data_IF_044257359759
#
_entry.id   IF_044257359759
#
_cell.length_a   1.000
_cell.length_b   1.000
_cell.length_c   1.000
_cell.angle_alpha   90.00
_cell.angle_beta   90.00
_cell.angle_gamma   90.00
#
_symmetry.space_group_name_H-M   'P 1'
#
loop_
_entity.id
_entity.type
_entity.pdbx_description
1 polymer ?
#
# COMPACT_ATOMS: atom_id res chain seq x y z
N UNK A 1 -5.41 -3.92 -19.87
CA UNK A 1 -5.93 -2.51 -20.17
C UNK A 1 -5.85 -2.14 -18.88
N UNK A 2 -4.94 -0.81 -18.58
CA UNK A 2 -4.70 -0.11 -17.73
C UNK A 2 -5.56 1.20 -17.19
N UNK A 3 -6.71 0.53 -16.71
CA UNK A 3 -7.88 1.57 -15.69
C UNK A 3 -7.35 1.94 -14.45
N UNK A 4 -7.17 3.28 -14.10
CA UNK A 4 -6.42 3.39 -13.07
C UNK A 4 -7.82 4.88 -12.17
N UNK A 5 -8.12 4.62 -11.11
CA UNK A 5 -9.06 5.39 -10.42
C UNK A 5 -8.04 6.68 -9.91
N UNK A 6 -8.23 8.26 -10.41
CA UNK A 6 -7.47 9.18 -9.80
C UNK A 6 -9.03 10.11 -9.18
N UNK A 7 -8.52 10.17 -7.61
CA UNK A 7 -8.71 10.77 -6.85
C UNK A 7 -8.71 12.30 -6.74
N UNK A 8 -9.18 13.68 -7.07
CA UNK A 8 -8.89 14.88 -6.91
C UNK A 8 -9.92 15.76 -5.97
N UNK A 9 -10.27 14.96 -4.65
CA UNK A 9 -10.97 15.28 -3.79
C UNK A 9 -10.84 14.56 -2.43
N UNK A 10 -12.15 14.08 -2.23
CA UNK A 10 -12.25 12.65 -1.14
C UNK A 10 -13.19 11.56 -1.44
N UNK A 11 -12.04 10.60 -1.47
CA UNK A 11 -12.68 9.40 -1.49
C UNK A 11 -12.96 7.93 -0.34
N UNK A 12 -14.61 8.29 0.37
CA UNK A 12 -14.83 7.42 1.34
C UNK A 12 -15.69 6.16 0.31
N UNK A 13 -14.98 4.77 1.10
CA UNK A 13 -15.47 3.40 1.01
C UNK A 13 -15.98 2.94 2.25
N UNK A 14 -17.02 2.47 2.03
CA UNK A 14 -18.17 2.05 3.60
C UNK A 14 -18.62 0.96 2.95
N UNK A 15 -17.63 -0.48 3.13
CA UNK A 15 -18.27 -1.14 3.09
C UNK A 15 -18.54 -1.92 4.73
N UNK A 16 -18.66 -2.87 4.53
CA UNK A 16 -19.19 -4.06 5.93
C UNK A 16 -18.41 -5.46 5.63
N UNK A 17 -18.32 -6.17 6.76
CA UNK A 17 -17.52 -7.63 7.17
C UNK A 17 -18.59 -8.63 5.54
N UNK A 18 -19.92 -8.34 5.60
CA UNK A 18 -20.33 -9.39 4.62
C UNK A 18 -20.77 -8.81 3.66
N UNK A 19 -20.58 -7.56 3.29
CA UNK A 19 -20.57 -6.75 1.83
C UNK A 19 -19.12 -6.03 1.95
N UNK A 20 -18.00 -6.35 1.86
CA UNK A 20 -17.00 -5.61 1.52
C UNK A 20 -16.70 -5.50 0.23
N UNK A 21 -16.78 -3.28 0.29
CA UNK A 21 -16.23 -2.69 -1.63
C UNK A 21 -15.34 -3.84 -1.71
N UNK A 22 -14.93 -3.75 -2.91
CA UNK A 22 -14.05 -4.70 -4.22
C UNK A 22 -13.59 -3.77 -4.91
N UNK A 23 -12.34 -3.73 -5.04
CA UNK A 23 -11.63 -3.22 -5.98
C UNK A 23 -10.15 -3.89 -6.67
N UNK A 24 -11.17 -4.30 -8.31
CA UNK A 24 -10.26 -5.18 -9.23
C UNK A 24 -10.44 -4.94 -10.22
N UNK A 25 -9.94 -6.00 -10.78
CA UNK A 25 -9.96 -5.64 -12.46
C UNK A 25 -10.63 -6.52 -13.33
N UNK A 26 -11.28 -5.72 -14.12
CA UNK A 26 -12.92 -6.77 -14.95
C UNK A 26 -12.99 -7.86 -15.52
N UNK A 27 -11.86 -8.50 -15.52
CA UNK A 27 -11.04 -10.09 -16.21
C UNK A 27 -12.08 -10.78 -14.28
N UNK A 28 -12.92 -11.94 -15.47
CA UNK A 28 -13.00 -12.94 -14.46
C UNK A 28 -12.61 -14.12 -14.89
N UNK A 29 -12.77 -15.37 -13.73
CA UNK A 29 -11.94 -16.70 -14.15
C UNK A 29 -10.76 -16.56 -14.11
N UNK A 30 -10.17 -16.86 -15.15
CA UNK A 30 -8.73 -18.07 -14.99
C UNK A 30 -7.79 -17.44 -15.63
N UNK A 31 -6.49 -17.07 -15.49
CA UNK A 31 -5.26 -17.03 -16.46
C UNK A 31 -4.64 -18.15 -17.08
N UNK A 32 -4.85 -19.45 -16.33
CA UNK A 32 -4.67 -20.82 -16.56
C UNK A 32 -5.67 -21.65 -15.44
N UNK A 33 -5.88 -22.61 -15.72
CA UNK A 33 -6.66 -24.06 -14.78
C UNK A 33 -6.27 -23.47 -13.53
N UNK A 34 -5.15 -23.25 -12.92
CA UNK A 34 -5.20 -23.02 -11.40
C UNK A 34 -4.69 -21.60 -11.03
N UNK A 35 -4.31 -20.66 -11.53
CA UNK A 35 -4.37 -19.09 -11.52
C UNK A 35 -5.17 -17.94 -12.00
N UNK A 36 -6.48 -17.75 -10.84
CA UNK A 36 -7.40 -16.66 -10.69
C UNK A 36 -6.74 -15.41 -10.93
N UNK A 37 -7.69 -14.78 -11.67
CA UNK A 37 -6.76 -13.22 -12.50
C UNK A 37 -6.89 -12.69 -10.83
N UNK A 38 -7.86 -12.55 -10.31
CA UNK A 38 -7.64 -12.31 -8.76
C UNK A 38 -6.93 -12.41 -7.88
N UNK A 39 -5.75 -13.30 -8.11
CA UNK A 39 -4.53 -13.35 -7.86
C UNK A 39 -3.27 -13.10 -8.64
N UNK A 40 -3.76 -12.39 -10.28
CA UNK A 40 -2.82 -11.86 -10.47
C UNK A 40 -2.49 -10.58 -10.53
N UNK A 41 -1.49 -10.43 -10.62
CA UNK A 41 -1.38 -8.95 -10.34
C UNK A 41 -1.32 -8.18 -11.94
N UNK A 42 -0.98 -6.84 -11.63
CA UNK A 42 -1.79 -5.62 -12.80
C UNK A 42 -2.54 -6.35 -13.69
N UNK A 43 -4.06 -6.28 -13.37
CA UNK A 43 -5.24 -6.37 -14.23
C UNK A 43 -5.49 -5.11 -14.31
N UNK A 44 -5.48 -4.01 -13.12
CA UNK A 44 -5.67 -2.61 -13.54
C UNK A 44 -4.75 -1.36 -13.23
N UNK A 45 -4.42 -0.30 -12.97
CA UNK A 45 -3.52 0.74 -12.44
C UNK A 45 -3.81 0.53 -11.13
N UNK A 46 -4.71 0.53 -10.25
CA UNK A 46 -4.92 0.99 -8.38
C UNK A 46 -5.38 2.65 -8.83
N UNK A 47 -4.88 2.70 -7.46
CA UNK A 47 -5.54 4.15 -6.92
C UNK A 47 -4.57 5.21 -6.56
N UNK A 48 -5.11 6.06 -6.92
CA UNK A 48 -4.25 7.82 -6.61
C UNK A 48 -4.83 8.66 -5.99
N UNK A 49 -4.52 8.89 -4.81
CA UNK A 49 -5.59 10.13 -4.40
C UNK A 49 -4.66 11.26 -4.49
N UNK A 50 -5.47 12.16 -4.54
CA UNK A 50 -5.18 13.47 -4.29
C UNK A 50 -6.07 14.23 -3.47
N UNK A 51 -6.00 15.68 -2.99
CA UNK A 51 -6.97 15.88 -1.86
C UNK A 51 -6.82 15.40 -0.79
N UNK A 52 -7.38 15.27 0.36
CA UNK A 52 -7.67 15.45 1.45
C UNK A 52 -9.04 14.24 2.07
N UNK A 53 -8.92 13.34 3.27
CA UNK A 53 -10.10 13.15 4.05
C UNK A 53 -10.57 11.86 3.34
N UNK A 54 -9.46 10.94 2.94
CA UNK A 54 -9.29 9.57 1.82
C UNK A 54 -10.12 8.55 3.23
N UNK A 55 -11.07 7.73 3.01
CA UNK A 55 -11.38 6.55 3.80
C UNK A 55 -11.90 5.67 3.43
N UNK A 56 -11.72 4.40 3.93
CA UNK A 56 -11.60 3.24 3.48
C UNK A 56 -12.27 2.39 4.94
N UNK A 57 -13.38 1.88 4.55
CA UNK A 57 -14.01 0.80 5.35
C UNK A 57 -14.02 -0.68 4.81
N UNK A 58 -13.29 -1.92 5.40
CA UNK A 58 -13.86 -3.08 4.50
C UNK A 58 -13.70 -2.86 2.95
N UNK A 59 -12.45 -2.23 2.95
CA UNK A 59 -12.01 -2.42 1.01
C UNK A 59 -11.50 -3.83 1.37
N UNK A 60 -11.91 -4.70 -0.07
CA UNK A 60 -10.70 -5.49 -0.51
C UNK A 60 -10.16 -5.29 -1.99
N UNK A 61 -9.39 -4.56 -2.18
CA UNK A 61 -8.22 -4.08 -3.29
C UNK A 61 -7.02 -5.28 -3.56
N UNK A 62 -7.39 -5.52 -4.64
CA UNK A 62 -6.27 -6.30 -5.50
C UNK A 62 -5.60 -6.32 -6.46
N UNK A 63 -4.89 -6.96 -6.92
CA UNK A 63 -4.69 -7.77 -8.81
C UNK A 63 -4.42 -6.11 -9.54
N UNK A 64 -3.57 -5.26 -8.84
CA UNK A 64 -3.42 -3.98 -9.51
C UNK A 64 -2.12 -4.06 -9.64
N UNK A 65 -1.23 -2.61 -10.88
CA UNK A 65 -0.57 -2.03 -10.82
C UNK A 65 0.14 -1.64 -9.44
N UNK A 66 -0.48 -0.70 -9.03
CA UNK A 66 -0.09 -0.51 -7.61
C UNK A 66 -1.66 -0.70 -6.92
N UNK A 67 -1.68 -0.57 -5.60
CA UNK A 67 -2.57 -0.26 -4.51
C UNK A 67 -3.20 0.42 -4.39
N UNK A 68 -2.83 1.43 -3.04
CA UNK A 68 -3.02 2.91 -2.97
C UNK A 68 -1.31 3.60 -3.38
N UNK A 69 -1.53 4.90 -3.97
CA UNK A 69 -0.52 5.89 -4.12
C UNK A 69 -1.46 7.22 -3.58
N UNK A 70 -0.87 7.71 -2.45
CA UNK A 70 -0.89 8.79 -1.49
C UNK A 70 0.02 10.03 -1.62
N UNK A 71 -0.05 11.04 -1.92
CA UNK A 71 0.73 12.13 -1.89
C UNK A 71 0.07 13.08 -1.46
N UNK A 72 0.86 13.95 0.35
CA UNK A 72 0.46 15.14 0.11
C UNK A 72 -1.18 15.04 0.96
N UNK A 73 -1.65 14.12 1.42
CA UNK A 73 -3.13 13.68 2.18
C UNK A 73 -3.13 12.90 3.05
N UNK A 74 -4.12 12.53 4.14
CA UNK A 74 -4.52 11.55 4.70
C UNK A 74 -5.11 10.41 4.28
N UNK A 75 -4.62 9.45 4.80
CA UNK A 75 -5.41 8.37 4.35
C UNK A 75 -5.56 7.51 5.60
N UNK A 76 -6.94 6.74 5.98
CA UNK A 76 -7.81 6.38 6.88
C UNK A 76 -8.27 4.97 6.21
N UNK A 77 -7.87 3.37 6.61
CA UNK A 77 -8.00 2.32 6.15
C UNK A 77 -8.30 1.48 8.05
N UNK A 78 -9.39 1.21 7.22
CA UNK A 78 -9.88 0.47 8.80
C UNK A 78 -10.78 -1.10 8.13
N UNK A 79 -10.44 -2.09 8.79
CA UNK A 79 -10.51 -3.36 8.18
C UNK A 79 -10.53 -3.65 7.13
N UNK A 80 -9.60 -3.31 5.72
CA UNK A 80 -8.98 -3.45 4.97
C UNK A 80 -8.11 -4.75 4.63
N UNK A 81 -8.12 -5.07 2.92
CA UNK A 81 -7.40 -6.03 2.36
C UNK A 81 -6.85 -5.57 1.04
N UNK A 82 -5.60 -5.44 1.00
CA UNK A 82 -4.62 -4.65 0.43
C UNK A 82 -3.72 -5.91 -0.52
N UNK A 83 -3.86 -6.57 -1.69
CA UNK A 83 -2.90 -7.39 -1.90
C UNK A 83 -2.67 -7.63 -3.48
N UNK A 84 -1.45 -8.53 -4.12
CA UNK A 84 -1.21 -8.95 -4.85
C UNK A 84 -1.11 -7.95 -6.19
N UNK A 85 -0.35 -6.58 -5.99
CA UNK A 85 0.21 -5.46 -6.89
C UNK A 85 1.58 -6.03 -6.94
N UNK A 86 1.39 -5.21 -8.51
CA UNK A 86 2.74 -5.47 -9.31
C UNK A 86 3.95 -4.24 -8.76
N UNK A 87 3.46 -3.11 -7.75
CA UNK A 87 4.09 -2.28 -7.81
C UNK A 87 4.03 -2.23 -6.13
N UNK A 88 3.74 -1.18 -5.35
CA UNK A 88 4.04 -1.00 -3.94
C UNK A 88 2.60 -0.95 -3.55
N UNK A 89 2.31 -2.39 -2.61
CA UNK A 89 0.78 -2.05 -2.29
C UNK A 89 0.31 -0.68 -1.95
N UNK A 90 0.67 -0.02 -0.67
CA UNK A 90 0.84 1.04 -0.47
C UNK A 90 1.65 2.20 -0.18
N UNK A 91 2.10 3.17 -1.17
CA UNK A 91 2.93 4.10 -1.13
C UNK A 91 2.36 5.30 -0.60
N UNK A 92 3.05 6.03 -0.08
CA UNK A 92 2.94 7.69 0.80
C UNK A 92 3.95 8.21 1.03
N UNK A 93 3.82 9.48 0.26
CA UNK A 93 4.92 10.86 0.54
C UNK A 93 4.17 11.63 0.90
N UNK A 94 4.89 12.09 2.01
CA UNK A 94 4.50 13.88 2.76
C UNK A 94 2.82 13.48 3.70
N UNK A 95 2.43 12.12 3.59
CA UNK A 95 0.96 11.75 4.19
C UNK A 95 0.84 11.57 5.97
N UNK A 96 -0.58 11.74 6.10
CA UNK A 96 -0.83 11.05 7.20
C UNK A 96 -1.60 9.64 7.31
N UNK A 97 -0.89 8.84 7.84
CA UNK A 97 -1.68 7.22 7.72
C UNK A 97 -2.20 6.40 9.05
N UNK A 98 -3.44 6.56 8.44
CA UNK A 98 -3.68 5.82 10.20
C UNK A 98 -4.70 4.40 9.74
N UNK A 99 -4.36 3.00 10.11
CA UNK A 99 -4.76 1.60 9.45
C UNK A 99 -5.08 1.02 11.16
N UNK A 100 -6.35 0.09 10.87
CA UNK A 100 -6.77 -0.37 11.81
C UNK A 100 -6.74 -1.85 11.30
N UNK A 101 -6.41 -2.72 12.14
CA UNK A 101 -7.30 -4.18 11.89
C UNK A 101 -6.79 -4.67 10.21
N UNK A 102 -6.14 -3.88 9.16
CA UNK A 102 -6.02 -4.09 8.04
C UNK A 102 -4.69 -5.12 7.92
N UNK A 103 -5.16 -5.64 6.71
CA UNK A 103 -4.16 -6.41 6.16
C UNK A 103 -3.44 -6.42 4.63
N UNK A 104 -2.16 -6.34 4.67
CA UNK A 104 -1.71 -5.97 3.22
C UNK A 104 -0.64 -6.46 2.65
N UNK A 105 -0.30 -6.94 1.88
CA UNK A 105 -0.14 -8.39 1.74
C UNK A 105 0.75 -8.60 -0.07
N UNK A 106 2.07 -9.52 -0.47
CA UNK A 106 1.98 -9.95 -1.73
C UNK A 106 2.04 -9.20 -2.74
N UNK A 107 3.17 -8.08 -2.44
CA UNK A 107 3.65 -7.08 -3.74
C UNK A 107 4.86 -7.77 -4.07
N UNK A 108 4.94 -6.77 -5.31
CA UNK A 108 6.29 -7.31 -5.71
C UNK A 108 7.06 -5.99 -5.43
N UNK A 109 6.66 -4.74 -5.20
CA UNK A 109 7.24 -3.95 -4.80
C UNK A 109 6.72 -3.81 -3.17
N UNK A 110 7.42 -2.47 -2.41
CA UNK A 110 7.07 -2.51 -0.96
C UNK A 110 5.52 -2.44 -0.31
N UNK A 111 5.24 -3.13 0.86
CA UNK A 111 3.80 -4.08 0.83
C UNK A 111 3.41 -2.46 1.39
N UNK A 112 3.86 -1.70 2.30
CA UNK A 112 4.11 0.09 2.60
C UNK A 112 5.16 0.61 2.61
N UNK A 113 5.26 1.37 1.68
CA UNK A 113 6.55 2.56 1.52
C UNK A 113 6.11 3.48 2.23
N UNK A 114 6.73 4.14 2.93
CA UNK A 114 6.28 6.31 3.30
C UNK A 114 8.17 6.61 2.97
N UNK A 115 7.77 7.56 2.08
CA UNK A 115 8.58 9.48 2.29
C UNK A 115 8.42 9.97 3.36
N UNK A 116 8.45 10.46 4.54
CA UNK A 116 8.08 11.19 5.12
C UNK A 116 6.75 11.00 5.89
N UNK A 117 6.50 12.13 6.21
CA UNK A 117 4.96 12.23 6.75
C UNK A 117 4.55 11.37 8.61
N UNK A 118 3.35 10.77 8.78
CA UNK A 118 3.44 10.38 10.24
C UNK A 118 2.39 9.01 9.68
N UNK A 119 2.54 7.65 10.15
CA UNK A 119 1.97 6.31 10.31
C UNK A 119 1.77 5.65 11.68
N UNK A 120 -0.23 5.70 11.74
CA UNK A 120 0.24 4.93 13.25
C UNK A 120 -0.57 3.53 12.48
N UNK A 121 -0.07 2.38 12.82
CA UNK A 121 -0.55 1.39 12.42
C UNK A 121 -1.00 0.14 13.87
N UNK A 122 -2.30 -0.13 13.66
CA UNK A 122 -2.78 -0.96 15.11
C UNK A 122 -3.75 -2.21 14.49
N UNK A 123 -3.03 -3.25 15.01
CA UNK A 123 -3.59 -4.58 14.39
C UNK A 123 -3.63 -4.92 13.31
N UNK A 124 -2.37 -4.89 12.49
CA UNK A 124 -1.77 -4.46 11.12
C UNK A 124 -0.98 -6.14 10.99
N UNK A 125 -1.81 -6.20 9.58
CA UNK A 125 -0.61 -7.61 8.99
C UNK A 125 0.47 -7.08 7.78
N UNK A 126 1.30 -6.78 7.93
CA UNK A 126 2.28 -6.59 6.68
C UNK A 126 2.93 -7.97 6.49
N UNK A 127 2.38 -8.73 5.02
CA UNK A 127 2.86 -10.37 5.29
C UNK A 127 3.34 -10.11 3.56
N UNK A 128 4.84 -10.14 4.00
CA UNK A 128 5.25 -10.31 2.33
C UNK A 128 5.88 -11.44 1.62
N UNK A 129 4.98 -12.07 1.33
CA UNK A 129 5.21 -13.46 0.75
C UNK A 129 4.84 -13.82 -0.89
N UNK A 130 5.17 -12.46 -1.80
CA UNK A 130 4.97 -12.66 -3.05
C UNK A 130 5.65 -13.67 -3.99
N UNK A 131 5.14 -14.69 -4.26
CA UNK A 131 5.57 -15.50 -4.95
C UNK A 131 5.58 -16.02 -6.71
N UNK A 132 5.50 -14.81 -7.18
CA UNK A 132 5.46 -14.51 -8.54
C UNK A 132 7.23 -14.20 -9.34
N UNK A 133 8.03 -13.47 -8.26
CA UNK A 133 9.49 -12.99 -8.94
C UNK A 133 10.54 -13.83 -7.47
N UNK A 134 10.84 -13.83 -7.34
CA UNK A 134 12.23 -14.09 -6.53
C UNK A 134 12.53 -12.41 -6.06
N UNK A 135 12.75 -11.20 -6.48
CA UNK A 135 13.09 -9.74 -6.26
C UNK A 135 11.62 -9.75 -5.72
N UNK A 136 11.37 -9.16 -4.82
CA UNK A 136 10.56 -8.23 -4.11
C UNK A 136 10.78 -7.54 -3.24
N UNK A 137 10.07 -6.24 -2.65
CA UNK A 137 10.17 -5.23 -2.24
C UNK A 137 10.10 -6.22 -0.08
N UNK A 138 10.51 -4.52 0.16
CA UNK A 138 9.90 -4.89 1.75
C UNK A 138 8.71 -4.77 2.40
N UNK A 139 8.23 -5.59 3.65
CA UNK A 139 6.87 -5.53 3.93
C UNK A 139 7.13 -3.93 4.44
N UNK A 140 7.62 -3.45 4.94
CA UNK A 140 8.04 -1.78 5.18
C UNK A 140 9.05 -1.12 4.88
N UNK A 141 9.52 0.14 4.59
CA UNK A 141 10.48 0.71 3.56
C UNK A 141 9.86 2.42 4.50
N UNK A 142 11.19 2.58 4.94
CA UNK A 142 10.75 3.59 5.69
C UNK A 142 11.93 5.03 5.23
N UNK A 143 11.43 5.97 4.76
CA UNK A 143 12.71 7.11 4.04
C UNK A 143 12.11 8.61 4.59
N UNK A 144 13.22 9.47 4.61
CA UNK A 144 13.46 11.01 5.31
C UNK A 144 13.38 11.77 3.73
N UNK A 145 13.37 10.48 2.34
CA UNK A 145 14.04 11.77 1.46
C UNK A 145 13.02 10.92 -0.10
N UNK A 146 12.92 11.87 -1.28
CA UNK A 146 13.12 11.08 -2.33
C UNK A 146 14.06 11.98 -3.27
N UNK A 147 13.67 11.01 -4.24
CA UNK A 147 14.89 11.74 -5.64
C UNK A 147 13.81 12.31 -6.92
N UNK A 148 13.54 13.51 -6.56
CA UNK A 148 13.03 13.89 -8.15
C UNK A 148 14.12 14.96 -9.32
N UNK A 149 14.14 14.25 -10.29
CA UNK A 149 15.20 15.29 -11.13
C UNK A 149 16.61 15.21 -11.25
N UNK A 150 16.86 14.69 -10.12
CA UNK A 150 18.38 14.89 -10.10
C UNK A 150 18.21 15.34 -8.56
N UNK A 151 17.03 16.15 -8.13
CA UNK A 151 17.04 16.71 -6.89
C UNK A 151 16.67 15.85 -5.80
N UNK A 152 17.71 15.80 -4.61
CA UNK A 152 17.18 15.06 -3.41
C UNK A 152 16.74 16.07 -2.32
N UNK A 153 14.94 15.78 -2.57
CA UNK A 153 13.82 16.39 -1.49
C UNK A 153 13.48 15.46 0.03
N UNK A 154 13.95 16.20 0.93
CA UNK A 154 13.62 15.82 1.84
C UNK A 154 11.89 15.68 2.62
N UNK A 155 12.11 15.05 3.17
CA UNK A 155 10.32 14.64 4.19
C UNK A 155 10.39 13.76 5.82
N UNK A 156 10.51 14.80 6.32
CA UNK A 156 10.37 14.32 7.78
C UNK A 156 9.24 13.10 8.31
N UNK A 157 10.06 12.02 8.36
CA UNK A 157 9.32 11.21 9.34
C UNK A 157 8.83 11.64 10.86
N UNK A 158 7.82 12.00 10.53
CA UNK A 158 7.33 12.44 12.03
C UNK A 158 7.25 11.75 12.89
N UNK A 159 6.47 10.67 12.40
CA UNK A 159 5.85 9.46 13.20
C UNK A 159 5.32 7.89 12.20
N UNK A 160 6.43 6.90 13.17
CA UNK A 160 6.36 5.81 12.77
C UNK A 160 6.06 4.92 14.24
N UNK A 161 4.52 4.30 13.91
CA UNK A 161 4.30 3.32 15.11
C UNK A 161 3.17 2.34 14.90
N UNK A 162 3.84 1.11 15.49
CA UNK A 162 3.18 -0.34 14.91
C UNK A 162 2.78 -1.06 16.15
N UNK A 163 1.56 -0.88 16.56
CA UNK A 163 0.56 -1.70 18.22
C UNK A 163 0.05 -2.72 17.17
N UNK A 164 0.78 -3.92 18.07
CA UNK A 164 0.28 -5.17 17.83
C UNK A 164 0.31 -5.57 16.48
N UNK A 165 1.02 -5.20 15.27
CA UNK A 165 1.68 -5.70 14.19
C UNK A 165 1.97 -6.67 13.91
N UNK A 166 1.77 -7.60 12.91
CA UNK A 166 2.48 -8.54 12.06
C UNK A 166 3.26 -7.92 11.05
N UNK A 167 5.17 -7.93 11.16
CA UNK A 167 5.79 -7.81 9.98
C UNK A 167 6.60 -8.87 9.81
N UNK A 168 6.28 -9.49 8.80
CA UNK A 168 7.10 -10.95 8.03
C UNK A 168 6.91 -10.75 6.71
N UNK A 169 7.56 -11.82 6.28
CA UNK A 169 7.73 -12.25 4.77
C UNK A 169 9.06 -13.73 4.50
N UNK A 170 9.38 -13.49 3.41
CA UNK A 170 10.23 -14.34 3.20
C UNK A 170 11.79 -14.16 3.30
N UNK A 171 12.32 -12.62 3.11
CA UNK A 171 13.54 -12.29 3.42
C UNK A 171 13.65 -12.31 4.93
N UNK A 172 15.34 -12.65 4.92
CA UNK A 172 15.77 -12.36 6.27
C UNK A 172 15.56 -10.78 7.30
N UNK A 173 15.41 -9.95 6.01
CA UNK A 173 14.98 -8.79 6.50
C UNK A 173 13.72 -8.23 5.70
N UNK A 174 12.78 -7.86 6.49
CA UNK A 174 11.68 -7.32 6.19
C UNK A 174 11.23 -6.27 6.25
N UNK A 175 11.94 -5.53 7.17
CA UNK A 175 11.95 -3.60 7.17
C UNK A 175 13.47 -3.16 6.75
N UNK A 176 12.88 -1.83 5.99
CA UNK A 176 14.20 -1.26 5.74
C UNK A 176 13.81 0.39 6.18
N UNK A 177 15.33 0.75 6.20
CA UNK A 177 15.34 2.11 6.56
C UNK A 177 16.49 2.64 6.22
N UNK A 178 15.86 4.29 5.35
CA UNK A 178 16.86 5.11 4.69
C UNK A 178 16.38 6.21 4.85
N UNK A 179 17.67 6.95 5.90
CA UNK A 179 17.97 8.78 6.61
C UNK A 179 19.08 8.59 5.88
N UNK A 180 18.45 10.39 5.58
CA UNK A 180 19.88 10.81 4.97
C UNK A 180 20.02 12.00 5.70
N UNK A 181 18.64 12.35 5.98
CA UNK A 181 18.96 14.01 7.04
C UNK A 181 19.46 13.54 8.43
N UNK A 182 20.49 14.02 9.01
CA UNK A 182 20.78 14.04 10.59
C UNK A 182 19.74 14.30 11.36
N UNK A 183 19.32 13.23 11.78
CA UNK A 183 18.17 13.49 13.05
C UNK A 183 18.67 14.21 13.92
N UNK A 184 18.38 15.75 14.42
CA UNK A 184 18.61 16.54 15.44
C UNK A 184 18.05 15.88 16.92
#
# INVERSE_FOLDING_TARGET
QHATMCVDGSLVVNGTLEQPVVFRGDRMGNLFDYLPYDNTPQQWGGVYLNGHGHRFTYLDLHSSTFGIIAEDTDVELANCIIHNTRGNALWAKNCRIQAYNTQISNAYGNLVEMVGGEAEMVFCSLVQFYNYDANRGWALSLRDYDVEYSDTLFYDVAKAHFYNCVITGYGDDVISGSFIKESK
#
